data_IF_935668223919
#
_entry.id   IF_935668223919
#
_cell.length_a   1.000
_cell.length_b   1.000
_cell.length_c   1.000
_cell.angle_alpha   90.00
_cell.angle_beta   90.00
_cell.angle_gamma   90.00
#
_symmetry.space_group_name_H-M   'P 1'
#
loop_
_entity.id
_entity.type
_entity.pdbx_description
1 polymer ?
#
# COMPACT_ATOMS: atom_id res chain seq x y z
N UNK A 1 -14.07 -5.89 -4.77
CA UNK A 1 -12.67 -6.40 -4.77
C UNK A 1 -11.74 -5.28 -3.85
N UNK A 2 -11.18 -5.52 -2.09
CA UNK A 2 -11.40 -4.48 -1.66
C UNK A 2 -9.23 -4.32 -2.02
N UNK A 3 -9.35 -3.28 -2.80
CA UNK A 3 -8.31 -3.31 -3.13
C UNK A 3 -8.10 -1.63 -2.82
N UNK A 4 -6.83 -0.88 -2.79
CA UNK A 4 -6.37 0.34 -2.40
C UNK A 4 -4.90 0.85 -3.38
N UNK A 5 -5.05 1.03 -4.75
CA UNK A 5 -4.13 1.52 -5.43
C UNK A 5 -2.90 2.36 -4.84
N UNK A 6 -1.84 2.03 -5.26
CA UNK A 6 -0.41 2.77 -4.68
C UNK A 6 0.10 3.73 -5.90
N UNK A 7 0.02 5.02 -5.72
CA UNK A 7 0.99 5.96 -6.23
C UNK A 7 2.04 6.30 -5.83
N UNK A 8 2.90 7.16 -6.94
CA UNK A 8 3.98 8.37 -6.21
C UNK A 8 2.77 9.48 -5.83
N UNK A 9 3.39 10.52 -5.23
CA UNK A 9 3.36 11.51 -4.99
C UNK A 9 2.76 12.50 -6.23
N UNK A 10 3.69 12.62 -7.42
CA UNK A 10 3.02 12.74 -8.38
C UNK A 10 2.04 12.02 -9.66
N UNK A 11 1.41 11.01 -8.84
CA UNK A 11 0.34 10.51 -8.91
C UNK A 11 0.88 9.17 -10.29
N UNK A 12 2.11 8.74 -10.02
CA UNK A 12 2.62 7.69 -11.46
C UNK A 12 2.31 6.70 -10.67
N UNK A 13 1.23 5.14 -11.01
CA UNK A 13 0.74 3.93 -10.11
C UNK A 13 1.82 3.28 -10.64
N UNK A 14 1.95 2.48 -8.81
CA UNK A 14 2.83 1.58 -8.40
C UNK A 14 2.17 0.18 -8.56
N UNK A 15 1.38 0.18 -7.72
CA UNK A 15 0.65 -1.08 -7.01
C UNK A 15 -0.55 -1.35 -6.61
N UNK A 16 -1.44 -2.43 -6.64
CA UNK A 16 -2.22 -2.23 -6.05
C UNK A 16 -2.33 -3.48 -4.98
N UNK A 17 -2.85 -3.00 -3.44
CA UNK A 17 -3.17 -3.76 -1.94
C UNK A 17 -4.30 -4.58 -2.06
N UNK A 18 -4.12 -5.50 -2.61
CA UNK A 18 -4.76 -6.94 -2.24
C UNK A 18 -5.47 -7.14 -0.84
N UNK A 19 -6.62 -6.65 -0.60
CA UNK A 19 -7.27 -7.08 0.98
C UNK A 19 -8.18 -8.24 0.99
N UNK A 20 -7.76 -9.33 1.51
CA UNK A 20 -8.55 -10.66 2.23
C UNK A 20 -9.77 -10.04 2.60
N UNK A 21 -10.87 -10.83 2.62
CA UNK A 21 -12.27 -10.71 3.01
C UNK A 21 -11.85 -10.56 4.59
N UNK A 22 -12.64 -10.14 5.21
CA UNK A 22 -12.24 -9.65 6.64
C UNK A 22 -13.17 -10.63 7.32
N UNK A 23 -12.07 -11.53 8.41
CA UNK A 23 -12.66 -12.60 9.51
C UNK A 23 -12.47 -11.35 10.80
N UNK A 24 -11.73 -10.63 10.97
CA UNK A 24 -11.78 -9.47 12.31
C UNK A 24 -10.71 -7.85 11.47
N UNK A 25 -10.50 -7.07 12.24
CA UNK A 25 -9.12 -6.51 11.58
C UNK A 25 -8.53 -6.71 11.86
N UNK A 26 -7.54 -8.08 11.55
CA UNK A 26 -6.69 -9.07 11.09
C UNK A 26 -7.02 -9.38 9.70
N UNK A 27 -5.88 -9.18 8.82
CA UNK A 27 -6.10 -9.42 7.21
C UNK A 27 -5.15 -10.10 6.72
N UNK A 28 -5.10 -10.68 5.85
CA UNK A 28 -3.75 -10.82 4.91
C UNK A 28 -4.11 -9.84 3.85
N UNK A 29 -2.61 -9.09 2.97
CA UNK A 29 -2.47 -8.30 2.12
C UNK A 29 -1.58 -9.22 1.02
N UNK A 30 -1.54 -8.62 -0.22
CA UNK A 30 -0.83 -8.55 -0.78
C UNK A 30 -0.23 -7.36 -2.30
N UNK A 31 0.72 -7.29 -2.34
CA UNK A 31 1.30 -6.38 -3.46
C UNK A 31 0.87 -7.52 -4.76
N UNK A 32 -0.12 -6.36 -5.96
CA UNK A 32 0.20 -7.12 -7.01
C UNK A 32 0.23 -5.91 -7.97
N UNK A 33 0.93 -5.80 -9.32
CA UNK A 33 1.75 -4.77 -9.99
C UNK A 33 0.48 -4.01 -10.62
N UNK A 34 0.57 -2.99 -10.81
CA UNK A 34 -0.53 -1.97 -11.43
C UNK A 34 -0.63 -2.24 -13.13
N UNK A 35 -1.61 -2.18 -13.81
CA UNK A 35 -1.20 -2.58 -15.14
C UNK A 35 -0.58 -1.12 -15.85
N UNK A 36 -0.71 -0.03 -15.07
CA UNK A 36 0.03 1.14 -15.76
C UNK A 36 1.34 1.84 -15.24
N UNK A 37 2.06 0.67 -14.73
CA UNK A 37 3.42 0.61 -14.14
C UNK A 37 3.76 1.37 -14.93
N UNK A 38 5.35 1.62 -14.85
CA UNK A 38 5.67 2.39 -16.27
C UNK A 38 7.63 2.24 -15.68
N UNK A 39 8.43 2.57 -16.50
CA UNK A 39 9.77 1.65 -16.05
C UNK A 39 10.71 2.61 -14.91
N UNK A 40 10.53 3.94 -15.26
CA UNK A 40 10.97 5.17 -14.41
C UNK A 40 10.60 4.85 -12.94
N UNK A 41 8.99 4.49 -12.66
CA UNK A 41 8.50 4.22 -11.11
C UNK A 41 8.99 2.97 -10.85
N UNK A 42 9.12 2.00 -11.58
CA UNK A 42 9.62 0.55 -11.23
C UNK A 42 10.72 0.86 -10.55
N UNK A 43 12.11 1.33 -11.56
CA UNK A 43 13.25 1.48 -10.84
C UNK A 43 13.25 3.08 -9.60
N UNK A 44 12.82 3.40 -9.59
CA UNK A 44 12.22 4.61 -8.42
C UNK A 44 12.45 3.97 -7.04
N UNK A 45 12.41 4.93 -6.22
CA UNK A 45 12.81 4.83 -4.86
C UNK A 45 11.49 4.34 -4.19
N UNK A 46 10.15 4.81 -4.93
CA UNK A 46 8.73 3.87 -4.57
C UNK A 46 8.40 2.66 -5.05
N UNK A 47 8.88 2.80 -6.51
CA UNK A 47 8.70 0.78 -6.70
C UNK A 47 9.53 -0.16 -5.97
N UNK A 48 10.56 0.57 -5.70
CA UNK A 48 11.65 -0.51 -4.90
C UNK A 48 11.60 -0.66 -3.20
N UNK A 49 10.75 0.02 -3.13
CA UNK A 49 9.60 -0.33 -1.14
C UNK A 49 8.44 -1.08 -1.83
N UNK A 50 7.97 -0.17 -2.56
CA UNK A 50 6.12 -1.18 -2.28
C UNK A 50 6.35 -2.46 -3.39
N UNK A 51 7.09 -2.55 -4.27
CA UNK A 51 6.63 -4.25 -5.06
C UNK A 51 7.80 -4.97 -4.41
N UNK A 52 7.71 -6.10 -4.41
CA UNK A 52 7.96 -7.46 -4.12
C UNK A 52 8.91 -8.08 -4.71
N UNK A 53 9.61 -8.57 -4.66
CA UNK A 53 10.87 -9.30 -5.29
C UNK A 53 10.10 -10.78 -5.90
N UNK A 54 9.13 -11.19 -4.56
CA UNK A 54 8.15 -12.13 -5.26
C UNK A 54 6.52 -11.99 -4.73
N UNK A 55 5.74 -12.17 -5.44
CA UNK A 55 3.90 -12.48 -4.73
C UNK A 55 4.30 -13.02 -3.36
N UNK A 56 4.16 -12.07 -1.95
CA UNK A 56 4.32 -12.76 -0.90
C UNK A 56 2.54 -12.08 -0.26
N UNK A 57 2.08 -12.76 0.35
CA UNK A 57 1.01 -12.63 1.50
C UNK A 57 1.80 -12.33 3.02
N UNK A 58 1.15 -10.81 3.56
CA UNK A 58 1.37 -10.15 4.53
C UNK A 58 0.43 -10.14 5.68
N UNK A 59 0.86 -10.31 6.97
CA UNK A 59 -0.58 -10.46 7.61
C UNK A 59 -0.72 -8.76 7.87
N UNK A 60 -1.99 -8.15 7.90
CA UNK A 60 -1.74 -6.70 7.98
C UNK A 60 -3.02 -6.30 8.87
N UNK A 61 -2.67 -5.28 9.46
CA UNK A 61 -4.44 -4.83 10.10
C UNK A 61 -4.95 -3.80 9.49
N UNK A 62 -6.47 -3.96 9.56
CA UNK A 62 -7.16 -2.85 9.06
C UNK A 62 -8.47 -2.09 9.96
N UNK A 63 -8.15 -0.90 9.74
CA UNK A 63 -9.61 -0.10 10.44
C UNK A 63 -10.07 0.69 10.19
N UNK A 64 -11.49 0.64 9.85
CA UNK A 64 -12.50 1.73 9.66
C UNK A 64 -13.36 2.29 9.74
N UNK A 65 -13.72 3.35 10.22
CA UNK A 65 -14.55 4.32 10.93
C UNK A 65 -14.54 5.58 10.53
N UNK A 66 -15.46 6.65 11.54
CA UNK A 66 -15.83 7.88 11.20
C UNK A 66 -14.70 8.97 10.41
N UNK A 67 -13.26 8.41 10.58
CA UNK A 67 -12.41 9.39 10.01
C UNK A 67 -11.68 8.89 8.99
N UNK A 68 -11.94 7.62 8.63
CA UNK A 68 -11.92 7.24 7.52
C UNK A 68 -10.94 5.60 7.47
N UNK A 69 -10.18 5.31 6.53
CA UNK A 69 -9.59 3.65 6.66
C UNK A 69 -8.26 4.13 7.29
N UNK A 70 -7.56 2.93 7.78
CA UNK A 70 -6.31 2.93 8.23
C UNK A 70 -6.01 1.58 8.21
N UNK A 71 -4.88 1.25 7.62
CA UNK A 71 -4.41 -0.15 7.10
C UNK A 71 -2.59 -0.04 7.75
N UNK A 72 -2.21 -1.21 7.95
CA UNK A 72 -0.61 -1.08 8.61
C UNK A 72 -0.49 -2.80 8.34
N UNK A 73 0.97 -2.93 8.20
CA UNK A 73 1.70 -4.10 8.13
C UNK A 73 3.05 -3.88 7.91
N UNK A 74 3.38 -5.06 7.83
CA UNK A 74 5.68 -4.82 7.20
C UNK A 74 5.73 -5.65 6.17
N UNK A 75 6.14 -5.72 4.95
CA UNK A 75 6.77 -6.38 3.99
C UNK A 75 7.62 -7.21 4.47
N UNK A 76 8.42 -8.74 3.19
CA UNK A 76 9.61 -9.07 3.66
C UNK A 76 10.49 -8.84 3.57
N UNK A 77 10.58 -7.24 3.47
CA UNK A 77 11.75 -6.54 2.94
C UNK A 77 11.79 -5.53 4.24
N UNK A 78 11.19 -5.84 5.42
CA UNK A 78 11.12 -5.06 7.10
C UNK A 78 10.72 -3.58 6.54
N UNK A 79 10.09 -3.69 5.32
CA UNK A 79 9.30 -1.61 5.42
C UNK A 79 7.86 -2.01 6.64
N UNK A 80 7.44 -1.20 7.12
CA UNK A 80 6.82 -0.77 7.38
C UNK A 80 5.46 0.33 7.16
N UNK A 81 4.78 -0.45 6.58
CA UNK A 81 3.43 0.42 5.67
C UNK A 81 2.83 0.97 6.50
N UNK A 82 1.93 2.24 6.21
CA UNK A 82 0.59 2.70 6.96
C UNK A 82 0.15 3.74 5.69
N UNK A 83 -1.56 3.20 5.49
CA UNK A 83 -2.05 3.88 4.76
C UNK A 83 -3.28 4.19 5.28
N UNK A 84 -3.48 5.51 5.06
CA UNK A 84 -4.58 6.16 5.92
C UNK A 84 -5.00 6.97 4.67
N UNK A 85 -6.38 6.81 4.52
CA UNK A 85 -7.73 7.05 3.16
C UNK A 85 -8.89 7.66 4.31
N UNK A 86 -8.76 9.00 3.50
CA UNK A 86 -10.12 9.64 3.94
C UNK A 86 -11.36 9.18 3.21
N UNK A 87 -12.32 9.58 4.01
CA UNK A 87 -14.11 9.48 3.49
C UNK A 87 -14.24 9.39 2.33
N UNK A 88 -13.82 10.27 1.10
CA UNK A 88 -13.83 10.03 -0.20
C UNK A 88 -12.64 8.75 -0.68
N UNK A 89 -11.87 7.92 0.04
CA UNK A 89 -11.55 7.32 -0.57
C UNK A 89 -10.06 7.46 -1.11
N UNK A 90 -9.41 8.36 -0.85
CA UNK A 90 -8.31 9.09 -0.87
C UNK A 90 -7.57 9.28 -0.14
N UNK A 91 -6.15 9.30 -0.24
CA UNK A 91 -5.52 9.39 0.94
C UNK A 91 -4.15 9.37 0.76
N UNK A 92 -3.21 8.60 1.54
CA UNK A 92 -1.59 8.31 1.46
C UNK A 92 -1.42 7.30 2.13
N UNK A 93 0.18 6.90 1.48
CA UNK A 93 0.62 5.91 2.10
C UNK A 93 2.39 6.12 2.30
N UNK A 94 2.39 5.62 3.47
CA UNK A 94 4.00 5.92 3.52
C UNK A 94 4.79 4.49 4.48
N UNK A 95 5.67 4.28 3.81
CA UNK A 95 6.44 3.52 4.30
C UNK A 95 7.75 3.84 4.98
N UNK A 96 8.71 3.49 6.21
CA UNK A 96 9.58 3.20 6.42
C UNK A 96 10.49 2.13 6.99
N UNK A 97 11.90 2.03 7.23
CA UNK A 97 12.56 1.30 7.79
C UNK A 97 14.26 1.99 8.57
N UNK A 98 14.45 2.15 9.59
CA UNK A 98 15.07 2.60 10.23
C UNK A 98 14.90 4.04 9.85
N UNK A 99 16.04 4.89 9.64
CA UNK A 99 15.92 6.19 9.50
C UNK A 99 15.30 6.90 7.64
N UNK A 100 14.84 5.97 6.79
CA UNK A 100 14.57 5.84 5.58
C UNK A 100 12.80 6.07 5.58
N UNK A 101 12.51 6.46 4.89
CA UNK A 101 11.05 6.85 4.71
C UNK A 101 10.45 7.18 3.38
N UNK A 102 9.79 6.52 2.68
CA UNK A 102 8.43 7.02 1.09
C UNK A 102 7.59 7.28 1.20
N UNK A 103 7.09 7.88 0.60
CA UNK A 103 5.54 8.16 1.06
C UNK A 103 4.73 8.52 -0.74
N UNK A 104 3.61 8.01 -0.60
CA UNK A 104 2.99 8.43 -1.53
C UNK A 104 1.39 8.80 -2.03
N UNK A 105 0.73 8.33 -2.60
CA UNK A 105 -1.03 8.48 -2.79
C UNK A 105 -1.38 7.30 -2.76
N UNK A 106 -2.77 7.24 -2.17
CA UNK A 106 -3.61 5.99 -2.09
C UNK A 106 -4.80 6.29 -2.84
N UNK A 107 -5.35 5.19 -2.83
CA UNK A 107 -7.17 5.76 -3.64
C UNK A 107 -7.86 4.29 -3.15
N UNK A 108 -9.05 4.11 -2.06
CA UNK A 108 -9.65 2.82 -1.44
C UNK A 108 -10.05 2.83 -3.30
N UNK A 109 -10.52 1.13 -2.63
CA UNK A 109 -11.78 0.83 -3.62
C UNK A 109 -12.79 1.95 -4.41
#
# INVERSE_FOLDING_TARGET
MNLVVFATLKGAMIAMLGLSTPVMAQRSCIFVMHPLLNLDTYRGPEGRVVLPDRPTEYPCFYASGRRGTVITFENQNGWRFEVRLGRNEEGRWSARKGAEAVTGRAFGP
#
